data_IF_577871236931
#
_entry.id   IF_577871236931
#
_cell.length_a   1.000
_cell.length_b   1.000
_cell.length_c   1.000
_cell.angle_alpha   90.00
_cell.angle_beta   90.00
_cell.angle_gamma   90.00
#
_symmetry.space_group_name_H-M   'P 1'
#
loop_
_entity.id
_entity.type
_entity.pdbx_description
1 polymer ?
#
# COMPACT_ATOMS: atom_id res chain seq x y z
N UNK A 1 22.58 16.63 13.50
CA UNK A 1 22.34 15.29 12.49
C UNK A 1 22.10 16.19 10.95
N UNK A 2 22.67 16.00 10.22
CA UNK A 2 22.59 16.80 8.73
C UNK A 2 21.71 15.66 8.78
N UNK A 3 20.13 16.46 7.37
CA UNK A 3 19.23 15.94 6.71
C UNK A 3 19.83 14.95 5.92
N UNK A 4 18.72 14.07 5.66
CA UNK A 4 18.95 12.64 4.28
C UNK A 4 17.89 13.37 3.18
N UNK A 5 18.69 13.39 2.52
CA UNK A 5 18.19 13.54 1.37
C UNK A 5 18.07 12.69 0.12
N UNK A 6 16.96 12.49 -0.32
CA UNK A 6 17.08 11.81 -1.66
C UNK A 6 16.32 13.27 -2.77
N UNK A 7 17.45 13.11 -3.93
CA UNK A 7 16.87 14.16 -4.98
C UNK A 7 16.91 15.70 -4.55
N UNK A 8 17.37 15.94 -3.58
CA UNK A 8 17.71 17.55 -3.02
C UNK A 8 16.26 17.64 -1.91
N UNK A 9 15.80 16.22 -1.60
CA UNK A 9 14.26 16.36 -0.71
C UNK A 9 14.52 15.49 0.31
N UNK A 10 14.24 16.69 1.59
CA UNK A 10 14.50 15.55 2.95
C UNK A 10 13.27 14.38 3.12
N UNK A 11 14.03 13.77 3.51
CA UNK A 11 13.37 11.73 3.39
C UNK A 11 12.87 12.52 5.18
N UNK A 12 11.81 12.46 5.73
CA UNK A 12 10.97 12.31 7.07
C UNK A 12 9.50 11.16 7.03
N UNK A 13 9.06 10.74 7.66
CA UNK A 13 8.17 10.56 8.15
C UNK A 13 6.93 11.37 7.69
N UNK A 14 7.07 12.28 8.01
CA UNK A 14 5.83 13.52 7.81
C UNK A 14 5.58 13.64 6.29
N UNK A 15 6.38 13.87 5.51
CA UNK A 15 6.64 14.06 4.00
C UNK A 15 6.14 12.79 3.28
N UNK A 16 6.80 11.60 3.68
CA UNK A 16 6.10 10.23 3.30
C UNK A 16 4.73 10.15 3.83
N UNK A 17 4.15 10.09 4.64
CA UNK A 17 2.47 10.25 5.26
C UNK A 17 1.81 11.52 3.81
N UNK A 18 2.88 12.61 3.85
CA UNK A 18 1.56 13.21 2.98
C UNK A 18 2.21 12.63 1.65
N UNK A 19 2.67 12.34 1.09
CA UNK A 19 2.58 11.84 -0.83
C UNK A 19 1.35 10.65 -0.35
N UNK A 20 1.56 9.72 0.51
CA UNK A 20 0.76 8.44 0.68
C UNK A 20 -0.76 9.03 0.48
N UNK A 21 -1.01 10.23 1.56
CA UNK A 21 -2.26 10.80 2.16
C UNK A 21 -2.71 11.55 0.40
N UNK A 22 -2.09 11.82 -0.20
CA UNK A 22 -1.91 12.38 -1.78
C UNK A 22 -2.62 11.62 -2.92
N UNK A 23 -2.12 10.66 -2.56
CA UNK A 23 -2.49 9.35 -3.85
C UNK A 23 -0.87 9.44 -4.19
N UNK A 24 0.10 10.29 -4.47
CA UNK A 24 1.69 10.56 -4.67
C UNK A 24 2.53 9.42 -4.95
N UNK A 25 1.80 7.95 -5.03
CA UNK A 25 3.01 6.88 -4.89
C UNK A 25 4.10 6.62 -4.97
N UNK A 26 4.28 7.31 -6.08
CA UNK A 26 5.49 7.64 -7.08
C UNK A 26 6.33 8.23 -6.39
N UNK A 27 5.79 9.22 -5.74
CA UNK A 27 6.89 10.25 -4.78
C UNK A 27 7.24 9.63 -3.48
N UNK A 28 6.52 8.81 -2.71
CA UNK A 28 6.97 8.36 -1.56
C UNK A 28 7.53 6.99 -2.14
N UNK A 29 7.18 6.27 -2.92
CA UNK A 29 8.43 5.23 -3.51
C UNK A 29 10.13 5.99 -3.57
N UNK A 30 10.14 6.75 -4.59
CA UNK A 30 11.45 7.36 -4.49
C UNK A 30 11.90 8.06 -3.34
N UNK A 31 10.88 8.42 -2.34
CA UNK A 31 11.32 8.88 -1.09
C UNK A 31 12.01 7.81 0.19
N UNK A 32 11.48 6.16 -0.65
CA UNK A 32 11.36 5.34 0.06
C UNK A 32 13.26 4.68 -0.06
N UNK A 33 13.17 4.92 -1.56
CA UNK A 33 14.09 3.73 -2.49
C UNK A 33 13.71 2.27 -2.61
N UNK A 34 12.26 2.34 -2.55
CA UNK A 34 11.74 0.92 -2.42
C UNK A 34 10.11 1.44 -3.10
N UNK A 35 9.22 0.40 -3.52
CA UNK A 35 7.75 0.36 -3.63
C UNK A 35 7.29 0.08 -2.32
N UNK A 36 6.12 1.67 -1.75
CA UNK A 36 5.59 1.26 -0.84
C UNK A 36 4.76 -0.22 -0.18
N UNK A 37 5.07 -0.96 0.77
CA UNK A 37 4.49 -1.99 0.91
C UNK A 37 4.02 -2.35 1.80
N UNK A 38 2.65 -3.06 1.61
CA UNK A 38 1.63 -3.67 2.76
C UNK A 38 2.04 -4.93 3.10
N UNK A 39 2.38 -5.02 4.07
CA UNK A 39 2.54 -6.57 4.64
C UNK A 39 0.90 -6.63 5.59
N UNK A 40 0.47 -8.02 5.53
CA UNK A 40 -1.03 -8.52 6.51
C UNK A 40 -1.21 -9.61 6.34
N UNK A 41 -2.49 -10.06 7.44
CA UNK A 41 -2.81 -12.03 6.91
C UNK A 41 -4.17 -11.62 5.78
N UNK A 42 -4.19 -12.68 5.08
CA UNK A 42 -5.12 -12.95 4.17
C UNK A 42 -6.80 -12.61 5.21
N UNK A 43 -7.47 -12.41 5.05
CA UNK A 43 -9.11 -12.16 5.60
C UNK A 43 -10.12 -12.87 4.80
N UNK A 44 -10.76 -13.81 5.22
CA UNK A 44 -11.77 -14.34 4.28
C UNK A 44 -13.01 -13.12 4.37
N UNK A 45 -13.16 -12.36 3.10
CA UNK A 45 -14.42 -12.10 2.30
C UNK A 45 -15.02 -12.53 2.32
N UNK A 46 -16.30 -11.97 1.46
CA UNK A 46 -17.49 -12.91 1.03
C UNK A 46 -17.65 -13.33 0.23
N UNK A 47 -16.66 -13.58 -0.73
CA UNK A 47 -16.48 -14.34 -1.31
C UNK A 47 -16.93 -13.39 -3.30
N UNK A 48 -17.47 -12.47 -3.30
CA UNK A 48 -18.24 -12.11 -4.05
C UNK A 48 -17.16 -11.56 -5.70
N UNK A 49 -15.77 -11.75 -5.86
CA UNK A 49 -15.14 -12.29 -6.82
C UNK A 49 -14.97 -13.50 -7.37
N UNK A 50 -15.08 -14.82 -6.62
CA UNK A 50 -15.26 -15.99 -7.30
C UNK A 50 -16.20 -15.86 -8.16
N UNK A 51 -17.25 -15.62 -7.86
CA UNK A 51 -18.34 -15.54 -8.81
C UNK A 51 -17.83 -15.16 -10.38
N UNK A 52 -16.95 -14.15 -10.77
CA UNK A 52 -16.09 -13.85 -11.83
C UNK A 52 -15.19 -14.02 -12.61
N UNK A 53 -14.51 -15.36 -11.69
CA UNK A 53 -13.16 -16.26 -11.42
C UNK A 53 -12.08 -15.27 -11.43
N UNK A 54 -12.05 -14.37 -11.06
CA UNK A 54 -10.61 -13.48 -10.21
C UNK A 54 -10.37 -13.85 -8.86
N UNK A 55 -9.32 -14.43 -8.41
CA UNK A 55 -8.55 -15.02 -7.53
C UNK A 55 -8.49 -13.45 -6.33
N UNK A 56 -9.28 -13.39 -5.24
CA UNK A 56 -9.33 -12.32 -4.47
C UNK A 56 -8.97 -12.08 -2.54
N UNK A 57 -8.27 -11.09 -2.38
CA UNK A 57 -7.44 -11.46 -1.15
C UNK A 57 -7.90 -10.33 -0.33
N UNK A 58 -8.51 -9.80 0.64
CA UNK A 58 -8.87 -9.28 1.59
C UNK A 58 -7.58 -9.06 2.60
N UNK A 59 -6.86 -7.65 3.39
CA UNK A 59 -6.10 -8.08 4.02
C UNK A 59 -6.37 -7.38 5.53
N UNK A 60 -5.94 -8.32 6.80
CA UNK A 60 -6.16 -7.50 8.01
C UNK A 60 -4.58 -6.61 7.95
N UNK A 61 -4.20 -5.38 8.21
CA UNK A 61 -3.12 -4.70 8.45
C UNK A 61 -2.86 -4.39 9.98
N UNK A 62 -2.12 -4.08 10.21
CA UNK A 62 -1.69 -3.45 11.92
C UNK A 62 -2.15 -2.12 11.64
N UNK A 63 -2.21 -1.89 12.83
CA UNK A 63 -3.15 -0.22 13.64
C UNK A 63 -1.79 0.83 12.85
N UNK A 64 -0.53 0.76 13.48
CA UNK A 64 0.55 1.16 12.81
C UNK A 64 0.74 1.89 11.37
N UNK A 65 0.53 0.99 10.42
CA UNK A 65 0.34 1.04 8.59
C UNK A 65 -0.34 2.77 8.66
N UNK A 66 0.43 2.83 8.03
CA UNK A 66 -0.44 4.02 6.72
C UNK A 66 -0.82 3.91 6.13
N UNK A 67 -1.95 3.97 5.63
CA UNK A 67 -2.38 3.48 4.48
C UNK A 67 -2.82 4.92 3.03
N UNK A 68 -1.83 4.46 1.65
CA UNK A 68 -2.11 5.32 1.07
C UNK A 68 -3.71 5.90 0.99
N UNK A 69 -4.07 7.23 0.04
CA UNK A 69 -5.69 7.49 -0.22
C UNK A 69 -6.21 6.37 -0.71
N UNK A 70 -7.42 6.62 -0.54
CA UNK A 70 -8.21 5.61 -1.38
C UNK A 70 -8.09 5.81 -2.76
N UNK A 71 -8.34 4.60 -3.32
CA UNK A 71 -7.70 4.49 -4.97
C UNK A 71 -7.86 2.97 -4.86
N UNK A 72 -7.28 2.71 -6.93
CA UNK A 72 -6.78 1.71 -7.38
C UNK A 72 -5.80 1.75 -7.57
N UNK A 73 -4.33 0.47 -7.14
CA UNK A 73 -3.16 0.73 -7.50
C UNK A 73 -3.08 -0.79 -8.04
N UNK A 74 -2.11 -0.73 -8.86
CA UNK A 74 -1.25 -1.40 -9.40
C UNK A 74 -0.05 -1.41 -8.44
N UNK A 75 0.28 -2.94 -8.19
CA UNK A 75 1.79 -3.45 -7.65
C UNK A 75 1.59 -5.24 -7.73
N UNK A 76 2.31 -5.98 -6.92
CA UNK A 76 3.07 -6.94 -7.11
C UNK A 76 2.84 -7.60 -5.77
N UNK A 77 1.91 -8.45 -5.88
CA UNK A 77 1.96 -9.32 -4.44
C UNK A 77 2.63 -10.64 -4.27
N UNK A 78 3.39 -10.87 -3.25
CA UNK A 78 4.66 -11.90 -2.80
C UNK A 78 3.60 -13.17 -1.88
N UNK A 79 3.03 -14.27 -2.23
CA UNK A 79 3.01 -15.47 -1.34
C UNK A 79 3.51 -16.81 -1.91
N UNK A 80 4.02 -16.92 -0.32
CA UNK A 80 5.31 -18.02 -0.57
C UNK A 80 6.30 -18.36 -1.58
N UNK A 81 6.66 -17.08 -1.60
CA UNK A 81 7.74 -16.37 -2.61
C UNK A 81 7.55 -16.39 -4.07
N UNK A 82 6.45 -16.79 -4.31
CA UNK A 82 5.71 -16.10 -5.80
C UNK A 82 5.18 -15.35 -5.61
N UNK A 83 5.23 -14.79 -6.79
CA UNK A 83 4.99 -12.69 -7.60
C UNK A 83 3.61 -13.00 -8.25
N UNK A 84 2.89 -12.49 -7.78
CA UNK A 84 2.16 -11.94 -8.64
C UNK A 84 1.98 -10.47 -9.15
N UNK A 85 1.17 -10.27 -9.97
CA UNK A 85 1.07 -8.76 -10.46
C UNK A 85 -0.74 -8.93 -10.25
N UNK A 86 -1.29 -7.48 -9.55
CA UNK A 86 -2.60 -7.00 -8.50
C UNK A 86 -2.88 -6.08 -8.67
N UNK A 87 -4.28 -5.60 -9.07
CA UNK A 87 -5.00 -4.41 -8.42
C UNK A 87 -5.00 -4.45 -6.94
N UNK A 88 -4.69 -3.60 -6.38
CA UNK A 88 -5.05 -3.00 -5.07
C UNK A 88 -6.10 -2.16 -4.76
N UNK A 89 -6.81 -2.31 -3.85
CA UNK A 89 -8.05 -1.07 -3.76
C UNK A 89 -7.67 -0.74 -2.30
N UNK A 90 -7.25 0.25 -1.73
CA UNK A 90 -7.21 0.96 -0.91
C UNK A 90 -8.29 1.38 -0.86
N UNK A 91 -9.42 0.76 0.44
CA UNK A 91 -11.05 1.22 1.20
C UNK A 91 -10.60 0.73 2.47
N UNK A 92 -10.70 2.00 3.28
CA UNK A 92 -11.03 1.82 4.83
C UNK A 92 -12.57 1.94 4.86
N UNK A 93 -12.92 1.26 5.55
CA UNK A 93 -14.50 1.85 6.19
C UNK A 93 -13.77 2.65 7.60
N UNK A 94 -14.05 3.96 7.78
CA UNK A 94 -13.97 4.25 8.77
C UNK A 94 -15.28 4.23 9.55
N UNK A 95 -15.02 3.55 10.78
CA UNK A 95 -15.99 2.73 11.70
C UNK A 95 -16.30 4.32 13.26
N UNK A 96 -16.92 5.09 12.37
CA UNK A 96 -17.82 5.36 13.52
C UNK A 96 -18.67 5.17 13.55
#
# INVERSE_FOLDING_TARGET
MEDFLINNEKVSSTKLRYYLSSGEIDKANNLLGRDYCLTGKVKKGKKLGSELGFPTANLTLDEEVFLPTYGVYYGVVEVDKKRFNCIAQSWFKSNR
#
